data_IF_225544976157
#
_entry.id   IF_225544976157
#
_cell.length_a   1.000
_cell.length_b   1.000
_cell.length_c   1.000
_cell.angle_alpha   90.00
_cell.angle_beta   90.00
_cell.angle_gamma   90.00
#
_symmetry.space_group_name_H-M   'P 1'
#
loop_
_entity.id
_entity.type
_entity.pdbx_description
1 polymer ?
#
# COMPACT_ATOMS: atom_id res chain seq x y z
N UNK A 1 14.98 11.46 3.31
CA UNK A 1 13.95 11.28 2.90
C UNK A 1 12.99 10.15 3.42
N UNK A 2 11.49 10.38 4.27
CA UNK A 2 10.82 9.39 4.89
C UNK A 2 10.73 8.61 3.31
N UNK A 3 10.45 7.18 3.42
CA UNK A 3 10.30 6.53 2.09
C UNK A 3 9.09 5.66 2.80
N UNK A 4 8.43 5.63 3.94
CA UNK A 4 7.36 5.10 4.36
C UNK A 4 6.69 6.05 5.67
N UNK A 5 4.96 6.42 5.15
CA UNK A 5 4.25 6.92 5.95
C UNK A 5 4.50 6.27 7.38
N UNK A 6 4.41 7.23 8.50
CA UNK A 6 4.43 6.68 9.97
C UNK A 6 3.32 5.77 10.35
N UNK A 7 3.82 4.12 10.38
CA UNK A 7 2.65 3.22 11.06
C UNK A 7 1.73 4.40 12.18
N UNK A 8 0.23 3.82 12.17
CA UNK A 8 -1.06 4.74 12.65
C UNK A 8 -0.71 4.11 14.42
N UNK A 9 -0.69 4.63 14.88
CA UNK A 9 -0.38 4.19 16.51
C UNK A 9 -1.74 4.39 16.94
N UNK A 10 -2.46 2.76 17.47
CA UNK A 10 -3.39 3.05 18.53
C UNK A 10 -3.51 3.34 19.35
N UNK A 11 -2.59 4.21 19.84
CA UNK A 11 -1.81 4.14 21.64
C UNK A 11 -2.74 5.34 22.26
N UNK A 12 -3.61 5.94 21.85
CA UNK A 12 -5.00 6.76 23.04
C UNK A 12 -6.31 6.13 23.41
N UNK A 13 -6.22 4.95 23.20
CA UNK A 13 -7.06 4.22 23.92
C UNK A 13 -6.49 3.79 25.37
N UNK A 14 -6.72 3.89 26.56
CA UNK A 14 -6.38 3.54 27.73
C UNK A 14 -6.10 2.06 28.07
N UNK A 15 -6.87 1.32 27.23
CA UNK A 15 -6.39 -0.42 27.25
C UNK A 15 -4.90 -0.39 26.40
N UNK A 16 -4.58 0.23 25.77
CA UNK A 16 -3.30 -0.13 25.21
C UNK A 16 -1.98 0.11 25.71
N UNK A 17 -2.31 1.00 27.29
CA UNK A 17 -1.35 1.50 28.06
C UNK A 17 -0.67 0.53 29.16
N UNK A 18 -2.13 -0.27 29.40
CA UNK A 18 -2.34 -1.64 30.25
C UNK A 18 -2.06 -3.02 29.95
N UNK A 19 -2.39 -2.92 28.70
CA UNK A 19 -1.99 -4.14 27.70
C UNK A 19 -1.03 -3.91 26.91
N UNK A 20 0.00 -4.01 26.65
CA UNK A 20 0.76 -3.56 25.63
C UNK A 20 0.87 -4.75 24.25
N UNK A 21 0.15 -6.36 24.84
CA UNK A 21 -0.24 -7.29 23.85
C UNK A 21 -1.21 -6.95 23.04
N UNK A 22 -1.93 -6.35 23.48
CA UNK A 22 -3.61 -6.36 22.79
C UNK A 22 -3.17 -5.12 21.80
N UNK A 23 -2.26 -4.24 21.10
CA UNK A 23 -1.92 -2.74 19.90
C UNK A 23 -0.97 -3.03 19.70
N UNK A 24 -0.55 -4.51 19.21
CA UNK A 24 0.79 -4.93 17.83
C UNK A 24 0.01 -3.95 16.96
N UNK A 25 1.08 -3.18 16.05
CA UNK A 25 0.85 -2.71 14.94
C UNK A 25 1.37 -3.17 13.85
N UNK A 26 0.68 -3.46 12.91
CA UNK A 26 1.23 -3.91 11.55
C UNK A 26 2.06 -2.88 11.10
N UNK A 27 3.26 -3.49 11.04
CA UNK A 27 4.60 -2.75 10.28
C UNK A 27 3.95 -2.84 8.65
N UNK A 28 5.07 -2.02 8.19
CA UNK A 28 5.05 -1.64 6.41
C UNK A 28 5.28 -2.96 6.05
N UNK A 29 5.85 -4.12 6.33
CA UNK A 29 6.34 -5.45 5.58
C UNK A 29 5.32 -5.90 5.37
N UNK A 30 4.05 -5.97 5.97
CA UNK A 30 2.91 -6.91 6.30
C UNK A 30 2.00 -6.70 4.86
N UNK A 31 2.71 -5.07 4.14
CA UNK A 31 1.49 -5.35 2.77
C UNK A 31 2.44 -6.50 1.67
N UNK A 32 3.39 -6.77 1.81
CA UNK A 32 4.39 -8.06 0.95
C UNK A 32 4.34 -9.43 1.58
N UNK A 33 3.01 -9.53 2.69
CA UNK A 33 2.88 -10.81 2.89
C UNK A 33 1.74 -11.22 2.53
N UNK A 34 0.74 -12.42 1.89
CA UNK A 34 0.33 -12.85 1.71
C UNK A 34 -0.96 -13.18 2.05
N UNK A 35 -1.02 -12.87 3.25
CA UNK A 35 -1.55 -13.13 4.56
C UNK A 35 -2.35 -12.12 4.38
N UNK A 36 -4.06 -12.51 3.85
CA UNK A 36 -5.67 -11.47 4.12
C UNK A 36 -6.44 -11.32 5.06
N UNK A 37 -6.04 -11.17 6.36
CA UNK A 37 -7.03 -11.69 7.12
C UNK A 37 -7.51 -10.23 7.66
N UNK A 38 -8.95 -10.18 8.03
CA UNK A 38 -9.35 -8.77 8.99
C UNK A 38 -8.57 -8.68 9.99
N UNK A 39 -7.71 -7.23 10.04
CA UNK A 39 -6.53 -6.50 10.71
C UNK A 39 -4.91 -7.10 10.08
N UNK A 40 -5.01 -8.06 9.87
CA UNK A 40 -3.44 -8.20 8.91
C UNK A 40 -3.42 -6.83 7.70
N UNK A 41 -3.49 -5.68 8.19
CA UNK A 41 -2.85 -4.94 6.99
C UNK A 41 -2.25 -3.78 7.80
N UNK A 42 -1.24 -2.95 7.12
CA UNK A 42 -0.47 -1.82 7.50
C UNK A 42 -1.66 -0.94 7.39
N UNK A 43 -1.67 -0.08 8.35
CA UNK A 43 -2.48 1.16 8.66
C UNK A 43 -1.44 2.24 8.59
N UNK A 44 -1.32 3.70 7.76
CA UNK A 44 -0.74 4.86 8.50
C UNK A 44 -2.01 5.60 8.47
N UNK A 45 -1.45 6.49 9.38
CA UNK A 45 -2.37 8.06 9.63
C UNK A 45 -3.19 8.72 8.82
N UNK A 46 -4.63 8.94 8.89
CA UNK A 46 -4.75 9.66 7.48
C UNK A 46 -5.28 9.28 6.07
N UNK A 47 -5.87 10.01 5.41
CA UNK A 47 -6.03 9.05 4.14
C UNK A 47 -5.05 9.33 2.78
N UNK A 48 -3.96 10.02 3.65
CA UNK A 48 -2.74 10.31 2.52
C UNK A 48 -1.80 9.61 2.80
N UNK A 49 -0.84 8.79 2.32
CA UNK A 49 0.92 8.26 2.44
C UNK A 49 1.12 7.46 1.39
N UNK A 50 2.55 7.20 1.53
CA UNK A 50 2.88 6.68 0.91
C UNK A 50 3.96 5.35 1.76
N UNK A 51 4.33 4.22 0.01
CA UNK A 51 5.63 3.19 0.91
C UNK A 51 6.44 2.99 -0.40
N UNK A 52 7.72 3.69 -0.09
CA UNK A 52 8.30 2.23 -1.14
C UNK A 52 8.97 0.97 -0.81
N UNK A 53 8.66 0.59 -2.01
CA UNK A 53 9.29 -1.00 -2.01
C UNK A 53 10.38 -1.28 -2.82
N UNK A 54 11.47 -1.82 -2.12
CA UNK A 54 13.07 -2.79 -3.15
C UNK A 54 12.53 -3.51 -3.24
N UNK A 55 12.73 -3.78 -4.34
CA UNK A 55 12.37 -5.02 -5.46
C UNK A 55 13.05 -6.05 -5.19
N UNK A 56 13.62 -7.36 -5.06
CA UNK A 56 14.78 -8.27 -5.33
C UNK A 56 15.52 -8.24 -6.75
N UNK A 57 15.47 -7.76 -7.79
CA UNK A 57 15.73 -7.01 -8.65
C UNK A 57 14.96 -6.26 -9.50
N UNK A 58 16.16 -5.50 -10.61
CA UNK A 58 15.87 -4.15 -11.52
C UNK A 58 14.91 -4.72 -12.34
N UNK A 59 13.68 -4.22 -12.32
CA UNK A 59 12.60 -4.77 -13.13
C UNK A 59 11.79 -3.53 -14.41
N UNK A 60 11.26 -3.73 -15.41
CA UNK A 60 10.35 -3.45 -16.21
C UNK A 60 9.29 -3.15 -15.84
N UNK A 61 8.73 -2.01 -14.93
CA UNK A 61 7.42 -2.42 -14.48
C UNK A 61 5.84 -2.68 -15.40
N UNK A 62 5.32 -4.07 -14.89
CA UNK A 62 4.23 -4.01 -15.73
C UNK A 62 2.76 -3.45 -15.24
N UNK A 63 2.82 -3.90 -14.08
CA UNK A 63 1.75 -3.68 -13.32
C UNK A 63 2.07 -3.83 -11.77
N UNK A 64 0.77 -2.83 -10.87
CA UNK A 64 0.75 -3.18 -9.42
C UNK A 64 -0.83 -4.07 -9.53
N UNK A 65 -0.82 -5.23 -8.08
CA UNK A 65 -2.20 -5.47 -7.53
C UNK A 65 -1.90 -4.70 -6.44
N UNK A 66 -3.15 -4.42 -5.75
CA UNK A 66 -3.35 -4.02 -4.88
C UNK A 66 -4.90 -5.00 -4.42
N UNK A 67 -4.56 -5.78 -2.90
CA UNK A 67 -5.68 -6.53 -2.52
C UNK A 67 -5.94 -5.48 -1.29
N UNK A 68 -7.41 -6.00 -0.41
CA UNK A 68 -7.96 -5.37 0.34
C UNK A 68 -8.68 -5.99 0.43
N UNK A 69 -9.12 -6.59 2.21
CA UNK A 69 -10.48 -7.61 2.53
C UNK A 69 -12.01 -6.86 1.83
N UNK A 70 -12.69 -7.53 1.70
CA UNK A 70 -14.47 -7.45 1.51
C UNK A 70 -15.48 -7.07 2.00
N UNK A 71 -16.20 -5.99 1.76
CA UNK A 71 -17.32 -6.01 2.64
C UNK A 71 -17.80 -7.14 3.45
N UNK A 72 -18.14 -8.38 2.91
CA UNK A 72 -18.52 -9.65 3.57
C UNK A 72 -17.59 -9.76 4.90
N UNK A 73 -16.13 -9.89 4.72
CA UNK A 73 -15.46 -10.55 5.86
C UNK A 73 -15.08 -9.16 6.49
N UNK A 74 -15.53 -7.99 6.64
CA UNK A 74 -15.39 -6.74 7.24
C UNK A 74 -15.63 -7.23 8.53
N UNK A 75 -15.67 -7.11 10.00
CA UNK A 75 -15.53 -6.82 11.60
C UNK A 75 -17.23 -5.96 11.12
N UNK A 76 -16.63 -4.86 10.47
CA UNK A 76 -17.50 -3.11 10.92
C UNK A 76 -18.24 -3.32 9.64
N UNK A 77 -18.88 -4.32 8.66
CA UNK A 77 -19.18 -4.47 8.10
C UNK A 77 -18.82 -3.04 7.05
N UNK A 78 -17.82 -2.59 6.95
CA UNK A 78 -17.35 -1.37 5.86
C UNK A 78 -15.79 -1.50 5.73
N UNK A 79 -15.76 -0.85 4.70
CA UNK A 79 -14.00 -0.96 3.70
C UNK A 79 -13.73 0.46 3.66
N UNK A 80 -14.15 1.42 4.28
CA UNK A 80 -13.87 2.72 4.44
C UNK A 80 -12.26 3.16 4.42
N UNK A 81 -11.51 1.90 5.43
CA UNK A 81 -9.92 2.44 5.45
C UNK A 81 -9.20 1.84 4.18
N UNK A 82 -10.15 1.37 2.93
CA UNK A 82 -9.35 0.84 1.87
C UNK A 82 -8.97 2.01 1.37
N UNK A 83 -7.77 1.86 0.46
CA UNK A 83 -7.16 3.03 -0.93
C UNK A 83 -8.12 2.92 -1.30
N UNK A 84 -8.21 4.45 -1.64
CA UNK A 84 -9.02 4.99 -2.99
C UNK A 84 -8.11 5.46 -4.48
N UNK A 85 -7.64 6.60 -4.18
CA UNK A 85 -6.32 7.41 -5.43
C UNK A 85 -5.34 6.87 -4.62
N UNK A 86 -4.74 6.35 -5.99
CA UNK A 86 -3.32 6.14 -5.33
C UNK A 86 -2.40 6.28 -6.54
N UNK A 87 -1.18 6.79 -7.07
CA UNK A 87 -0.10 6.51 -8.05
C UNK A 87 0.96 6.04 -7.28
N UNK A 88 1.51 5.28 -8.20
CA UNK A 88 2.68 4.39 -8.99
C UNK A 88 3.78 5.19 -9.32
N UNK A 89 5.08 4.82 -8.74
CA UNK A 89 6.04 5.90 -9.62
C UNK A 89 7.37 4.94 -9.37
N UNK A 90 8.38 4.97 -10.02
CA UNK A 90 9.66 4.22 -10.23
C UNK A 90 10.47 4.93 -9.74
N UNK A 91 11.46 4.91 -8.67
CA UNK A 91 12.46 5.61 -8.06
C UNK A 91 13.94 4.77 -8.11
N UNK A 92 15.01 5.64 -8.63
CA UNK A 92 16.29 5.39 -9.12
C UNK A 92 16.87 5.28 -8.11
N UNK A 93 16.91 6.80 -6.85
CA UNK A 93 18.15 6.02 -5.62
C UNK A 93 17.39 6.78 -4.60
N UNK A 94 17.52 6.51 -3.78
CA UNK A 94 16.71 6.80 -2.46
C UNK A 94 16.65 9.03 -2.34
N UNK A 95 15.48 8.91 -2.75
CA UNK A 95 15.14 10.33 -2.31
C UNK A 95 15.15 11.54 -3.54
N UNK A 96 15.75 10.93 -4.86
CA UNK A 96 15.94 12.19 -6.11
C UNK A 96 15.28 11.15 -7.10
N UNK A 97 14.41 12.07 -7.85
CA UNK A 97 13.85 11.51 -9.09
C UNK A 97 12.72 10.61 -9.48
N UNK A 98 11.70 11.02 -8.94
CA UNK A 98 10.61 9.99 -9.43
C UNK A 98 9.77 9.58 -11.18
N UNK A 99 9.62 8.79 -11.21
CA UNK A 99 9.07 8.99 -12.88
C UNK A 99 7.31 8.45 -12.40
N UNK A 100 6.22 9.23 -13.19
CA UNK A 100 5.41 8.40 -12.41
C UNK A 100 4.93 7.22 -13.69
N UNK A 101 4.60 5.81 -12.95
CA UNK A 101 4.02 5.09 -14.20
C UNK A 101 2.63 4.76 -14.17
N UNK A 102 1.94 5.51 -13.32
CA UNK A 102 0.53 5.44 -13.00
C UNK A 102 -0.14 6.23 -12.20
N UNK A 103 -1.80 6.59 -12.14
CA UNK A 103 -2.68 6.65 -11.42
C UNK A 103 -3.63 5.93 -11.44
N UNK A 104 -4.35 5.62 -10.53
CA UNK A 104 -5.50 4.62 -10.29
C UNK A 104 -6.35 5.10 -8.96
N UNK A 105 -7.64 4.47 -9.31
CA UNK A 105 -8.45 4.45 -8.17
C UNK A 105 -8.44 2.74 -7.83
N UNK A 106 -8.41 2.38 -6.69
CA UNK A 106 -9.17 1.30 -6.26
C UNK A 106 -10.91 1.41 -5.74
N UNK A 107 -11.50 0.18 -6.13
CA UNK A 107 -12.60 0.44 -6.18
C UNK A 107 -13.54 -0.88 -5.45
N UNK A 108 -13.81 -0.20 -4.03
CA UNK A 108 -14.29 -1.11 -3.28
C UNK A 108 -15.63 -1.76 -3.88
N UNK A 109 -16.19 -2.08 -4.79
CA UNK A 109 -17.91 -2.20 -5.32
C UNK A 109 -17.37 -3.20 -6.20
N UNK A 110 -16.09 -3.06 -6.57
CA UNK A 110 -15.02 -4.23 -7.13
C UNK A 110 -15.25 -5.46 -6.57
N UNK A 111 -13.58 -6.17 -7.67
CA UNK A 111 -13.03 -7.36 -6.50
C UNK A 111 -12.02 -7.21 -5.67
N UNK A 112 -12.03 -8.36 -4.27
CA UNK A 112 -11.07 -7.66 -3.36
C UNK A 112 -9.50 -7.35 -4.09
N UNK A 113 -9.26 -7.96 -5.05
CA UNK A 113 -8.08 -8.22 -5.75
C UNK A 113 -8.03 -7.23 -7.12
N UNK A 114 -7.42 -6.00 -7.21
CA UNK A 114 -7.33 -4.98 -8.39
C UNK A 114 -5.74 -5.18 -9.08
N UNK A 115 -5.68 -5.50 -10.10
CA UNK A 115 -3.97 -5.36 -10.75
C UNK A 115 -4.57 -4.02 -11.82
N UNK A 116 -3.90 -3.23 -11.59
CA UNK A 116 -3.88 -1.86 -12.37
C UNK A 116 -2.51 -2.12 -13.44
N UNK A 117 -2.42 -1.98 -14.80
CA UNK A 117 -1.44 -1.67 -16.14
C UNK A 117 -1.07 -0.35 -15.73
N UNK A 118 0.68 -0.76 -15.71
CA UNK A 118 1.08 0.68 -15.62
C UNK A 118 1.79 1.00 -16.80
N UNK A 119 2.35 2.12 -16.92
CA UNK A 119 2.42 2.70 -18.20
C UNK A 119 3.23 2.00 -19.57
N UNK A 120 3.21 1.71 -20.53
CA UNK A 120 3.44 0.69 -21.47
C UNK A 120 5.40 1.32 -22.09
N UNK A 121 5.13 2.52 -22.42
CA UNK A 121 6.36 2.86 -22.72
C UNK A 121 7.55 3.07 -21.59
N UNK A 122 7.94 2.78 -20.80
CA UNK A 122 8.86 3.22 -20.16
C UNK A 122 10.31 3.24 -20.81
N UNK A 123 11.11 4.66 -20.23
CA UNK A 123 12.11 4.84 -20.52
C UNK A 123 13.33 3.97 -19.88
N UNK A 124 13.63 3.49 -18.69
CA UNK A 124 13.77 2.96 -18.06
C UNK A 124 13.60 1.75 -16.96
N UNK A 125 14.39 1.16 -16.34
CA UNK A 125 13.92 0.00 -15.43
C UNK A 125 14.00 0.09 -13.85
N UNK A 126 13.58 -0.07 -12.96
CA UNK A 126 13.30 0.55 -11.76
C UNK A 126 13.47 -0.55 -10.47
N UNK A 127 14.10 -0.77 -9.24
CA UNK A 127 14.34 -1.44 -8.09
C UNK A 127 13.03 -0.89 -7.26
N UNK A 128 13.27 0.14 -7.30
CA UNK A 128 12.63 0.82 -6.24
C UNK A 128 11.17 1.29 -6.65
N UNK A 129 10.12 0.87 -6.06
CA UNK A 129 8.84 1.13 -6.74
C UNK A 129 7.64 2.11 -5.40
N UNK A 130 7.69 3.02 -5.77
CA UNK A 130 6.60 3.79 -4.68
C UNK A 130 5.42 3.68 -4.94
N UNK A 131 4.50 3.80 -3.84
CA UNK A 131 3.13 3.10 -3.63
C UNK A 131 2.49 4.57 -2.80
N UNK A 132 1.70 5.81 -3.79
CA UNK A 132 1.20 6.98 -2.61
C UNK A 132 -0.18 6.78 -3.08
N UNK A 133 -0.92 6.52 -1.83
CA UNK A 133 -2.08 6.98 -1.89
C UNK A 133 -2.52 8.43 -1.23
N UNK A 134 -3.34 9.09 -2.28
CA UNK A 134 -4.18 10.41 -2.12
C UNK A 134 -5.32 10.33 -1.51
N UNK A 135 -6.30 9.38 -1.47
CA UNK A 135 -7.37 8.96 -0.76
C UNK A 135 -7.84 8.02 -0.50
N UNK A 136 -8.67 7.55 0.68
CA UNK A 136 -9.24 6.48 1.55
C UNK A 136 -10.97 6.63 0.98
N UNK A 137 -11.64 6.00 0.77
CA UNK A 137 -12.97 5.22 1.09
C UNK A 137 -14.35 5.89 2.33
N UNK A 138 -13.57 6.93 2.92
CA UNK A 138 -14.04 7.80 3.89
C UNK A 138 -14.03 7.60 5.45
N UNK A 139 -12.24 7.06 5.91
CA UNK A 139 -12.00 6.80 7.33
C UNK A 139 -11.44 8.11 7.56
N UNK A 140 -11.83 8.73 8.41
CA UNK A 140 -10.99 9.96 8.69
C UNK A 140 -9.71 9.78 9.81
N UNK A 141 -9.76 8.62 10.02
CA UNK A 141 -8.39 8.12 11.12
C UNK A 141 -7.32 8.05 10.78
N UNK A 142 -7.64 6.58 9.53
CA UNK A 142 -6.59 6.40 9.05
C UNK A 142 -6.87 5.35 7.65
N UNK A 143 -5.99 4.39 6.57
CA UNK A 143 -5.62 4.04 5.95
C UNK A 143 -4.89 2.87 6.30
N UNK A 144 -5.23 1.28 5.38
CA UNK A 144 -5.23 0.11 5.62
C UNK A 144 -4.74 -0.40 3.90
N UNK A 145 -3.21 -0.76 4.47
CA UNK A 145 -3.43 -1.65 3.07
C UNK A 145 -3.33 -2.95 2.71
N UNK A 146 -3.58 -3.88 2.77
CA UNK A 146 -3.46 -5.60 2.97
C UNK A 146 -2.04 -5.98 2.36
N UNK A 147 -2.03 -5.69 0.72
CA UNK A 147 -1.37 -6.56 -0.05
C UNK A 147 -1.15 -6.00 -0.93
N UNK A 148 0.32 -5.88 -1.60
CA UNK A 148 0.87 -5.22 -2.55
C UNK A 148 1.78 -6.11 -3.54
N UNK A 149 1.73 -6.03 -4.80
CA UNK A 149 2.15 -6.98 -5.80
C UNK A 149 2.54 -6.20 -6.94
N UNK A 150 4.26 -6.06 -7.06
CA UNK A 150 4.79 -5.62 -8.27
C UNK A 150 4.76 -7.04 -9.28
N UNK A 151 4.93 -6.51 -10.47
CA UNK A 151 4.68 -7.30 -11.81
C UNK A 151 5.70 -6.43 -12.73
N UNK A 152 6.54 -7.30 -12.97
CA UNK A 152 7.28 -6.73 -14.07
C UNK A 152 8.06 -7.79 -14.66
N UNK A 153 9.17 -7.44 -16.21
CA UNK A 153 10.14 -8.06 -16.47
C UNK A 153 11.44 -8.15 -15.87
N UNK A 154 12.25 -8.97 -15.56
CA UNK A 154 13.09 -8.55 -14.64
C UNK A 154 14.53 -7.67 -15.83
N UNK A 155 15.05 -6.34 -15.61
CA UNK A 155 16.07 -6.53 -16.21
C UNK A 155 17.03 -7.26 -16.80
N UNK A 156 17.31 -7.18 -18.20
CA UNK A 156 19.08 -8.03 -18.38
C UNK A 156 20.16 -7.40 -17.56
N UNK A 157 20.73 -7.95 -16.64
CA UNK A 157 22.44 -7.70 -16.43
C UNK A 157 23.32 -7.54 -17.89
#
# INVERSE_FOLDING_TARGET
>A
VQRTSRTYAWGERWLCKVFWVLCATNPPDTILQPDVKPGQCWAFQGSQGHVVIQLPARIWPTAVTLQHISKAVSPSGTVSSAPREFTVSGVEKEGEEETLLGSFTYDVEKEAIQTFRLKHELSRAFQYIKVAVQSNWGNAEYTCIYHVQVHGKAARQ
#
